data_IF_689066583227
#
_entry.id   IF_689066583227
#
_cell.length_a   1.000
_cell.length_b   1.000
_cell.length_c   1.000
_cell.angle_alpha   90.00
_cell.angle_beta   90.00
_cell.angle_gamma   90.00
#
_symmetry.space_group_name_H-M   'P 1'
#
loop_
_entity.id
_entity.type
_entity.pdbx_description
1 polymer ?
#
# COMPACT_ATOMS: atom_id res chain seq x y z
N UNK A 1 17.94 4.35 -8.54
CA UNK A 1 19.23 5.44 -8.80
C UNK A 1 20.01 6.08 -7.58
N UNK A 2 21.16 6.08 -8.17
CA UNK A 2 22.34 6.51 -6.66
C UNK A 2 22.58 7.90 -7.39
N UNK A 3 23.07 8.47 -5.67
CA UNK A 3 24.06 9.59 -5.64
C UNK A 3 25.21 9.42 -5.10
N UNK A 4 26.10 9.04 -6.06
CA UNK A 4 27.83 8.86 -5.90
C UNK A 4 27.72 7.54 -5.49
N UNK A 5 27.70 6.45 -6.16
CA UNK A 5 28.50 4.88 -5.84
C UNK A 5 27.63 4.65 -3.88
N UNK A 6 26.98 5.30 -3.68
CA UNK A 6 26.01 5.17 -2.85
C UNK A 6 25.28 3.57 -2.31
N UNK A 7 24.13 3.59 -1.42
CA UNK A 7 22.83 2.99 -1.45
C UNK A 7 21.49 3.86 -2.68
N UNK A 8 20.66 2.75 -2.79
CA UNK A 8 19.45 3.49 -3.73
C UNK A 8 19.18 4.62 -2.81
N UNK A 9 18.92 6.06 -3.37
CA UNK A 9 17.61 6.93 -3.71
C UNK A 9 16.58 6.93 -3.47
N UNK A 10 16.57 6.12 -4.95
CA UNK A 10 15.14 5.78 -5.16
C UNK A 10 14.44 4.25 -5.38
N UNK A 11 13.55 4.46 -5.21
CA UNK A 11 13.23 2.34 -5.42
C UNK A 11 11.46 2.45 -6.00
N UNK A 12 11.44 1.91 -6.73
CA UNK A 12 10.30 1.50 -7.69
C UNK A 12 9.71 -0.29 -7.85
N UNK A 13 8.83 -0.54 -6.77
CA UNK A 13 8.88 -1.65 -6.44
C UNK A 13 7.77 -2.59 -6.67
N UNK A 14 7.39 -3.69 -7.48
CA UNK A 14 6.28 -4.19 -7.62
C UNK A 14 5.87 -5.49 -7.60
N UNK A 15 4.69 -5.92 -6.48
CA UNK A 15 4.85 -7.12 -6.03
C UNK A 15 3.62 -7.49 -7.09
N UNK A 16 3.62 -9.05 -7.30
CA UNK A 16 2.54 -9.91 -8.04
C UNK A 16 2.46 -10.74 -6.59
N UNK A 17 1.25 -11.08 -6.72
CA UNK A 17 0.49 -11.73 -5.67
C UNK A 17 -0.51 -12.77 -6.45
N UNK A 18 -0.80 -13.82 -5.90
CA UNK A 18 -1.15 -15.51 -6.63
C UNK A 18 -2.86 -14.92 -7.16
N UNK A 19 -3.44 -14.43 -6.03
CA UNK A 19 -4.48 -13.73 -6.32
C UNK A 19 -5.12 -12.39 -7.63
N UNK A 20 -4.05 -11.99 -8.18
CA UNK A 20 -3.80 -10.97 -9.20
C UNK A 20 -3.94 -9.63 -8.70
N UNK A 21 -3.48 -9.65 -7.38
CA UNK A 21 -3.59 -8.54 -6.86
C UNK A 21 -2.08 -7.71 -7.13
N UNK A 22 -1.56 -6.78 -7.75
CA UNK A 22 -0.58 -6.11 -7.78
C UNK A 22 -0.71 -4.70 -6.84
N UNK A 23 0.55 -4.53 -5.73
CA UNK A 23 0.82 -3.47 -5.26
C UNK A 23 2.46 -2.79 -5.72
N UNK A 24 2.47 -1.73 -6.28
CA UNK A 24 3.35 -1.14 -6.14
C UNK A 24 4.00 0.30 -5.28
N UNK A 25 5.17 -0.09 -5.27
CA UNK A 25 6.05 0.60 -4.22
C UNK A 25 6.57 1.75 -4.82
N UNK A 26 6.20 3.18 -4.64
CA UNK A 26 7.59 3.94 -5.00
C UNK A 26 8.03 4.91 -3.27
N UNK A 27 9.37 4.41 -3.48
CA UNK A 27 10.10 4.81 -2.22
C UNK A 27 11.16 6.11 -2.87
N UNK A 28 11.19 7.37 -1.90
CA UNK A 28 12.48 7.99 -2.54
C UNK A 28 12.79 8.92 -1.50
N UNK A 29 13.75 9.04 -0.97
CA UNK A 29 14.84 9.40 0.03
C UNK A 29 15.02 11.04 -0.15
N UNK A 30 15.42 11.82 -1.71
CA UNK A 30 15.77 12.67 -2.43
C UNK A 30 14.92 13.67 -2.57
N UNK A 31 13.04 13.08 -2.22
CA UNK A 31 12.14 14.47 -2.34
C UNK A 31 12.04 15.10 -1.40
N UNK A 32 12.17 16.77 -1.68
CA UNK A 32 11.97 17.54 -1.26
C UNK A 32 10.63 18.29 -0.06
N UNK A 33 9.55 17.38 -0.91
CA UNK A 33 8.28 17.02 -0.14
C UNK A 33 8.05 15.57 0.10
N UNK A 34 7.47 15.83 1.47
CA UNK A 34 7.33 14.17 2.53
C UNK A 34 6.15 13.49 1.74
N UNK A 35 5.22 12.54 1.39
CA UNK A 35 4.38 12.30 0.23
C UNK A 35 4.61 10.57 1.44
N UNK A 36 2.93 10.58 1.96
CA UNK A 36 2.92 8.97 2.95
C UNK A 36 1.53 8.74 2.54
N UNK A 37 1.30 7.96 1.18
CA UNK A 37 -0.02 7.95 0.54
C UNK A 37 -0.37 6.86 -0.53
N UNK A 38 -1.17 5.88 0.47
CA UNK A 38 -1.55 4.76 0.01
C UNK A 38 -3.32 4.32 -0.39
N UNK A 39 -3.24 3.89 -1.96
CA UNK A 39 -4.24 3.64 -2.97
C UNK A 39 -4.40 1.98 -2.54
N UNK A 40 -5.85 2.23 -2.50
CA UNK A 40 -6.28 0.69 -2.29
C UNK A 40 -7.69 0.50 -3.19
N UNK A 41 -7.25 -0.02 -4.59
CA UNK A 41 -8.54 0.11 -5.76
C UNK A 41 -9.15 -1.38 -5.75
N UNK A 42 -10.22 -1.20 -5.55
CA UNK A 42 -11.18 -2.56 -5.91
C UNK A 42 -11.97 -2.30 -7.12
N UNK A 43 -13.11 -3.57 -7.07
CA UNK A 43 -13.91 -3.13 -8.54
C UNK A 43 -15.32 -2.39 -8.01
N UNK A 44 -15.43 -1.64 -6.97
CA UNK A 44 -16.23 -1.50 -6.25
C UNK A 44 -15.92 0.15 -5.25
N UNK A 45 -14.93 -0.04 -4.83
CA UNK A 45 -14.32 1.26 -4.11
C UNK A 45 -13.15 1.51 -4.01
N UNK A 46 -12.54 2.42 -3.87
CA UNK A 46 -11.24 2.92 -3.82
C UNK A 46 -10.83 3.49 -2.33
N UNK A 47 -10.05 3.31 -1.86
CA UNK A 47 -9.73 4.10 -0.28
C UNK A 47 -8.24 4.51 -0.65
N UNK A 48 -8.31 5.47 -0.41
CA UNK A 48 -6.95 6.43 -0.14
C UNK A 48 -6.94 6.63 1.23
N UNK A 49 -5.84 6.83 1.28
CA UNK A 49 -4.87 6.67 3.16
C UNK A 49 -4.10 7.34 2.78
N UNK A 50 -3.99 8.92 3.86
CA UNK A 50 -2.93 10.00 3.47
C UNK A 50 -2.63 10.10 4.97
N UNK A 51 -1.59 9.46 5.20
CA UNK A 51 -1.04 9.66 6.40
C UNK A 51 -0.90 11.08 7.21
N UNK A 52 -0.12 11.80 6.30
CA UNK A 52 -0.01 13.55 6.65
C UNK A 52 -1.54 14.48 7.04
N UNK A 53 -2.35 13.96 5.96
CA UNK A 53 -3.63 14.71 6.36
C UNK A 53 -3.87 14.18 7.66
N UNK A 54 -4.32 15.42 8.13
CA UNK A 54 -4.66 15.61 10.03
C UNK A 54 -6.29 15.26 9.87
N UNK A 55 -6.95 16.11 9.75
CA UNK A 55 -8.43 15.33 9.20
C UNK A 55 -9.16 14.14 9.03
N UNK A 56 -8.61 14.51 7.53
CA UNK A 56 -9.51 13.11 6.62
C UNK A 56 -8.28 12.32 6.30
N UNK A 57 -7.63 11.34 7.04
CA UNK A 57 -6.46 10.50 6.69
C UNK A 57 -6.93 9.71 6.33
N UNK A 58 -8.29 8.93 5.62
CA UNK A 58 -8.97 8.18 5.28
C UNK A 58 -10.11 8.93 4.42
N UNK A 59 -10.18 8.02 3.04
CA UNK A 59 -11.18 8.81 2.13
C UNK A 59 -11.75 7.51 1.67
N UNK A 60 -12.71 7.22 1.29
CA UNK A 60 -13.13 5.73 0.89
C UNK A 60 -14.41 6.81 -0.73
N UNK A 61 -14.40 6.01 -1.56
CA UNK A 61 -14.73 6.70 -3.05
C UNK A 61 -15.59 5.46 -3.47
N UNK A 62 -16.85 5.62 -3.36
CA UNK A 62 -17.67 4.34 -3.83
C UNK A 62 -17.86 5.02 -5.63
N UNK A 63 -16.77 4.83 -5.98
CA UNK A 63 -16.27 5.20 -7.88
C UNK A 63 -15.49 3.17 -7.82
N UNK A 64 -16.63 2.42 -9.16
CA UNK A 64 -15.71 1.38 -9.69
C UNK A 64 -15.53 1.65 -11.26
N UNK A 65 -15.80 0.71 -11.77
CA UNK A 65 -15.42 0.42 -12.97
C UNK A 65 -16.56 -1.09 -13.58
N UNK A 66 -17.36 -0.15 -14.27
CA UNK A 66 -18.29 -1.86 -14.68
C UNK A 66 -17.42 -2.11 -16.08
N UNK A 67 -17.03 -2.95 -15.80
CA UNK A 67 -16.47 -4.17 -17.30
C UNK A 67 -18.22 -4.82 -17.72
N UNK A 68 -18.59 -4.46 -19.13
CA UNK A 68 -19.56 -5.68 -19.80
C UNK A 68 -19.49 -6.31 -20.17
N UNK A 69 -20.07 -7.40 -20.23
CA UNK A 69 -19.16 -8.78 -20.04
C UNK A 69 -20.09 -9.41 -21.43
N UNK A 70 -20.66 -8.22 -22.60
CA UNK A 70 -21.42 -8.56 -23.99
C UNK A 70 -20.37 -8.36 -24.84
N UNK A 71 -20.36 -9.06 -25.79
CA UNK A 71 -19.01 -8.74 -26.90
C UNK A 71 -19.38 -7.49 -27.94
N UNK A 72 -20.73 -6.86 -27.73
CA UNK A 72 -20.98 -5.74 -28.82
C UNK A 72 -19.80 -4.68 -27.55
N UNK A 73 -19.91 -4.75 -26.44
CA UNK A 73 -19.44 -3.45 -25.57
C UNK A 73 -17.69 -3.51 -25.72
N UNK A 74 -17.63 -5.26 -25.83
CA UNK A 74 -16.24 -5.04 -26.02
C UNK A 74 -15.50 -4.24 -27.66
N UNK A 75 -16.12 -4.59 -28.49
CA UNK A 75 -15.76 -4.27 -29.72
C UNK A 75 -15.97 -2.57 -29.56
N UNK A 76 -17.00 -1.79 -28.87
CA UNK A 76 -17.04 -0.37 -28.64
C UNK A 76 -15.92 0.08 -27.48
N UNK A 77 -15.18 -1.02 -26.87
CA UNK A 77 -14.23 0.02 -26.02
C UNK A 77 -14.81 0.55 -24.69
N UNK A 78 -16.52 0.43 -24.54
CA UNK A 78 -16.90 1.53 -23.24
C UNK A 78 -17.41 0.75 -22.22
N UNK A 79 -15.97 1.25 -21.55
CA UNK A 79 -15.60 1.65 -19.89
C UNK A 79 -16.69 2.31 -19.16
N UNK A 80 -17.23 1.45 -18.88
CA UNK A 80 -18.57 2.49 -17.49
C UNK A 80 -17.91 2.89 -16.57
N UNK A 81 -17.75 4.11 -16.68
CA UNK A 81 -17.07 4.82 -14.72
C UNK A 81 -18.58 4.91 -14.07
N UNK A 82 -18.41 4.16 -13.04
CA UNK A 82 -19.80 4.21 -11.81
C UNK A 82 -19.28 5.62 -10.85
N UNK A 83 -20.00 6.73 -10.99
CA UNK A 83 -19.37 7.89 -10.38
C UNK A 83 -21.05 7.55 -9.12
N UNK A 84 -20.23 7.97 -7.87
CA UNK A 84 -20.61 7.78 -6.49
C UNK A 84 -19.81 8.34 -6.03
N UNK A 85 -20.34 8.60 -4.28
CA UNK A 85 -19.89 9.40 -3.27
C UNK A 85 -18.67 9.12 -2.62
N UNK A 86 -18.09 10.22 -2.14
CA UNK A 86 -16.74 9.69 -1.48
C UNK A 86 -17.16 10.45 -0.14
N UNK A 87 -16.86 9.81 1.03
CA UNK A 87 -17.07 10.03 2.30
C UNK A 87 -15.70 9.72 3.47
N UNK A 88 -15.28 10.29 4.26
CA UNK A 88 -14.15 10.35 4.82
C UNK A 88 -14.92 10.00 6.73
N UNK A 89 -14.37 8.88 7.23
CA UNK A 89 -14.46 8.35 8.31
C UNK A 89 -13.99 9.14 9.36
N UNK A 90 -14.58 9.20 10.63
CA UNK A 90 -14.09 9.88 11.65
C UNK A 90 -13.45 9.02 11.91
N UNK A 91 -11.90 9.15 12.29
CA UNK A 91 -10.68 7.96 12.91
C UNK A 91 -10.94 8.72 14.23
N UNK A 92 -10.14 7.76 15.16
CA UNK A 92 -9.75 8.40 16.81
C UNK A 92 -8.67 8.73 16.17
N UNK A 93 -8.17 9.95 16.76
CA UNK A 93 -6.69 10.88 16.57
C UNK A 93 -5.60 10.31 17.65
N UNK A 94 -5.90 9.50 18.99
CA UNK A 94 -5.21 8.64 19.44
C UNK A 94 -3.90 8.86 18.83
N UNK A 95 -2.45 8.86 19.32
CA UNK A 95 -1.09 9.32 19.03
C UNK A 95 -1.16 7.96 18.85
N UNK A 96 -0.40 7.75 17.68
CA UNK A 96 0.32 6.26 17.14
C UNK A 96 1.44 5.37 18.18
N UNK A 97 2.20 6.05 18.54
CA UNK A 97 3.58 6.03 19.63
C UNK A 97 2.60 5.74 21.06
N UNK A 98 1.22 6.16 21.60
CA UNK A 98 0.46 6.12 22.81
C UNK A 98 0.12 4.33 22.48
N UNK A 99 -0.67 4.18 21.24
CA UNK A 99 -1.65 3.14 20.62
C UNK A 99 -0.67 2.06 20.92
N UNK A 100 0.71 2.09 20.14
CA UNK A 100 1.93 1.42 20.09
C UNK A 100 1.91 1.09 21.66
N UNK A 101 2.51 1.31 22.80
CA UNK A 101 3.26 1.24 23.87
C UNK A 101 1.59 0.56 24.76
N UNK A 102 0.87 0.62 24.64
CA UNK A 102 -0.09 0.09 25.19
C UNK A 102 -0.42 -0.89 24.72
N UNK A 103 -0.59 -1.67 23.11
CA UNK A 103 -0.48 -2.81 22.88
C UNK A 103 0.22 -3.46 23.39
N UNK A 104 1.95 -2.99 23.45
CA UNK A 104 2.85 -4.05 23.58
C UNK A 104 2.85 -4.13 25.18
N UNK A 105 2.31 -3.28 26.03
CA UNK A 105 2.05 -3.99 27.13
C UNK A 105 0.61 -4.67 27.61
N UNK A 106 -0.38 -4.66 26.95
CA UNK A 106 -1.24 -5.67 27.14
C UNK A 106 -0.69 -7.30 26.07
N UNK A 107 0.01 -6.80 25.10
CA UNK A 107 0.94 -8.55 24.81
C UNK A 107 1.59 -9.22 25.50
N UNK A 108 2.40 -8.05 26.64
CA UNK A 108 3.23 -8.70 27.70
C UNK A 108 2.43 -9.13 28.75
N UNK A 109 1.04 -8.57 29.07
CA UNK A 109 0.27 -9.08 30.13
C UNK A 109 -0.56 -10.18 30.08
N UNK A 110 -0.47 -10.74 28.29
CA UNK A 110 -1.15 -11.83 27.95
C UNK A 110 -2.62 -11.52 27.74
N UNK A 111 -3.03 -10.44 27.87
CA UNK A 111 -4.36 -9.39 27.19
C UNK A 111 -4.90 -9.77 25.58
N UNK A 112 -3.91 -9.11 24.70
CA UNK A 112 -3.45 -9.15 23.33
C UNK A 112 -2.67 -10.00 22.92
N UNK A 113 -2.49 -10.25 21.13
CA UNK A 113 -1.10 -10.85 20.55
C UNK A 113 -1.10 -9.14 19.74
N UNK A 114 0.81 -10.15 19.59
CA UNK A 114 1.42 -9.01 18.85
C UNK A 114 0.81 -8.74 17.64
N UNK A 115 0.37 -7.29 17.00
CA UNK A 115 0.16 -7.46 15.59
C UNK A 115 0.85 -7.84 14.59
N UNK A 116 2.43 -6.77 14.64
CA UNK A 116 3.70 -7.15 14.76
C UNK A 116 4.33 -8.43 14.67
N UNK A 117 4.18 -9.77 14.79
CA UNK A 117 4.95 -10.49 15.43
C UNK A 117 6.00 -10.88 14.57
N UNK A 118 6.61 -12.15 14.62
CA UNK A 118 8.10 -12.20 14.19
C UNK A 118 8.21 -12.77 12.58
N UNK A 119 7.04 -13.51 12.61
CA UNK A 119 6.30 -14.00 11.19
C UNK A 119 5.88 -12.73 9.86
N UNK A 120 5.36 -11.96 10.91
CA UNK A 120 5.14 -10.56 9.92
C UNK A 120 6.25 -9.86 9.80
N UNK A 121 7.73 -9.48 10.84
CA UNK A 121 8.67 -9.44 10.29
C UNK A 121 9.49 -10.07 9.57
N UNK A 122 9.55 -11.33 9.34
CA UNK A 122 10.08 -11.99 8.76
C UNK A 122 9.77 -12.03 7.34
N UNK A 123 8.26 -12.06 6.85
CA UNK A 123 7.56 -12.01 5.47
C UNK A 123 8.23 -10.23 5.00
N UNK A 124 8.43 -8.84 5.82
CA UNK A 124 9.04 -7.76 5.68
C UNK A 124 10.71 -8.15 4.87
N UNK A 125 11.08 -8.34 5.46
CA UNK A 125 12.81 -8.70 5.32
C UNK A 125 12.95 -9.39 4.03
N UNK A 126 12.19 -10.65 4.00
CA UNK A 126 12.11 -11.38 2.72
C UNK A 126 11.77 -10.79 1.48
N UNK A 127 10.93 -9.71 1.70
CA UNK A 127 10.64 -9.10 0.14
C UNK A 127 11.64 -8.02 -0.14
N UNK A 128 12.08 -7.19 1.24
CA UNK A 128 13.30 -6.47 1.26
C UNK A 128 14.63 -7.31 0.57
N UNK A 129 14.88 -8.42 0.98
CA UNK A 129 15.88 -8.99 0.42
C UNK A 129 16.06 -9.34 -0.94
N UNK A 130 14.33 -9.53 -1.10
CA UNK A 130 14.23 -9.87 -2.86
C UNK A 130 14.29 -8.78 -3.89
N UNK A 131 13.61 -8.00 -2.97
CA UNK A 131 13.83 -6.43 -3.43
C UNK A 131 15.39 -6.20 -3.62
N UNK A 132 16.26 -6.09 -3.62
CA UNK A 132 17.37 -6.11 -3.44
C UNK A 132 18.37 -7.09 -4.83
N UNK A 133 17.95 -8.09 -4.44
CA UNK A 133 18.69 -8.40 -5.56
C UNK A 133 17.69 -8.56 -6.74
N UNK A 134 16.39 -8.27 -7.01
CA UNK A 134 15.83 -7.66 -8.58
C UNK A 134 16.51 -6.39 -8.71
N UNK A 135 16.99 -5.83 -7.82
CA UNK A 135 17.86 -4.20 -8.34
C UNK A 135 18.92 -4.46 -8.79
N UNK A 136 19.69 -5.62 -7.89
CA UNK A 136 21.61 -6.08 -8.60
C UNK A 136 21.04 -6.76 -10.03
N UNK A 137 20.23 -7.41 -10.58
CA UNK A 137 19.54 -8.13 -11.63
C UNK A 137 19.13 -7.26 -12.77
N UNK A 138 19.65 -6.09 -12.37
CA UNK A 138 17.93 -5.32 -13.57
C UNK A 138 16.60 -5.35 -13.41
N UNK A 139 16.40 -5.54 -12.26
CA UNK A 139 14.69 -5.45 -12.22
C UNK A 139 14.06 -6.67 -12.52
N UNK A 140 15.24 -7.67 -12.53
CA UNK A 140 14.41 -9.57 -13.26
C UNK A 140 13.47 -9.94 -11.64
N UNK A 141 12.15 -10.50 -12.32
CA UNK A 141 11.59 -10.89 -11.09
C UNK A 141 12.29 -12.04 -10.06
N UNK A 142 12.11 -11.23 -8.59
CA UNK A 142 12.35 -12.80 -7.71
C UNK A 142 11.38 -13.28 -6.95
N UNK A 143 11.39 -14.61 -6.38
CA UNK A 143 9.96 -15.47 -5.81
C UNK A 143 11.15 -15.51 -4.54
N UNK A 144 10.19 -14.81 -3.21
CA UNK A 144 10.04 -14.89 -1.99
C UNK A 144 8.98 -15.56 -1.26
#
# INVERSE_FOLDING_TARGET
>A
SHIRDQLENVAYITLFFENSLIAHIHVNWMSPVKIRRTLLGGDKKMIVYDDLEPAEKVKIYDKGIHTFENEESIYNMKVGYRMGDMWAPNLDNTEALFRLTNHFRDCIHGKDEPVTNSLSGLRVVRMMEAATISMGNNGKPVKF
#
